data_IF_608334316903
#
_entry.id   IF_608334316903
#
_cell.length_a   1.000
_cell.length_b   1.000
_cell.length_c   1.000
_cell.angle_alpha   90.00
_cell.angle_beta   90.00
_cell.angle_gamma   90.00
#
_symmetry.space_group_name_H-M   'P 1'
#
loop_
_entity.id
_entity.type
_entity.pdbx_description
1 polymer ?
#
# COMPACT_ATOMS: atom_id res chain seq x y z
N UNK A 1 14.16 12.98 -15.12
CA UNK A 1 12.95 14.02 -14.82
C UNK A 1 12.31 13.26 -14.12
N UNK A 2 11.61 13.47 -13.20
CA UNK A 2 10.70 12.37 -12.71
C UNK A 2 9.64 11.48 -13.47
N UNK A 3 9.29 10.45 -13.46
CA UNK A 3 8.26 9.80 -14.43
C UNK A 3 6.52 10.51 -14.03
N UNK A 4 5.92 10.59 -14.83
CA UNK A 4 4.51 11.38 -14.69
C UNK A 4 3.72 10.38 -13.89
N UNK A 5 2.79 10.28 -13.10
CA UNK A 5 2.25 9.43 -12.72
C UNK A 5 1.24 8.68 -12.94
N UNK A 6 0.76 7.41 -13.28
CA UNK A 6 0.40 6.35 -14.17
C UNK A 6 -1.28 6.73 -14.60
N UNK A 7 -1.78 7.27 -13.86
CA UNK A 7 -3.15 7.51 -14.27
C UNK A 7 -3.46 9.42 -14.94
N UNK A 8 -1.86 9.48 -15.18
CA UNK A 8 -1.91 11.26 -15.89
C UNK A 8 -2.01 10.89 -17.26
N UNK A 9 -3.53 11.31 -18.10
CA UNK A 9 -3.72 11.53 -19.23
C UNK A 9 -3.21 12.30 -19.78
N UNK A 10 -2.86 12.19 -21.36
CA UNK A 10 -2.50 13.47 -22.32
C UNK A 10 -3.59 14.77 -21.96
N UNK A 11 -4.96 14.36 -21.81
CA UNK A 11 -6.11 15.16 -21.87
C UNK A 11 -5.71 16.11 -20.08
N UNK A 12 -4.97 15.72 -19.12
CA UNK A 12 -5.48 15.97 -17.69
C UNK A 12 -3.76 16.78 -17.73
N UNK A 13 -3.02 16.59 -18.44
CA UNK A 13 -1.33 17.00 -18.95
C UNK A 13 -1.99 18.32 -19.26
N UNK A 14 -2.70 18.19 -20.44
CA UNK A 14 -2.84 19.78 -21.27
C UNK A 14 -3.74 20.52 -20.42
N UNK A 15 -4.65 20.13 -19.76
CA UNK A 15 -5.27 20.89 -19.10
C UNK A 15 -4.69 21.38 -17.76
N UNK A 16 -3.65 20.77 -17.41
CA UNK A 16 -2.68 21.39 -16.27
C UNK A 16 -1.77 22.06 -16.69
N UNK A 17 -1.02 22.09 -17.64
CA UNK A 17 -0.31 22.88 -18.51
C UNK A 17 -0.95 24.28 -18.91
N UNK A 18 -2.45 24.27 -19.66
CA UNK A 18 -3.33 25.12 -19.90
C UNK A 18 -3.81 26.23 -18.44
N UNK A 19 -4.10 25.55 -17.24
CA UNK A 19 -4.06 25.88 -16.03
C UNK A 19 -2.72 27.20 -15.60
N UNK A 20 -1.93 26.27 -15.78
CA UNK A 20 -0.55 26.93 -15.11
C UNK A 20 -0.29 28.25 -15.77
N UNK A 21 -0.81 28.35 -17.30
CA UNK A 21 -0.51 29.38 -17.97
C UNK A 21 -1.46 30.72 -17.53
N UNK A 22 -2.60 30.36 -17.66
CA UNK A 22 -3.98 31.37 -17.14
C UNK A 22 -3.53 31.80 -16.08
N UNK A 23 -2.93 30.69 -14.96
CA UNK A 23 -2.55 31.87 -13.21
C UNK A 23 -1.55 32.15 -13.66
N UNK A 24 -0.66 32.02 -14.57
CA UNK A 24 0.55 33.24 -14.43
C UNK A 24 0.08 34.64 -15.49
N UNK A 25 -1.15 34.38 -15.93
CA UNK A 25 -1.50 35.56 -16.48
C UNK A 25 -1.96 36.19 -15.94
N UNK A 26 -3.15 35.61 -14.86
CA UNK A 26 -3.81 36.46 -13.96
C UNK A 26 -3.29 36.71 -12.74
N UNK A 27 -2.15 36.22 -12.28
CA UNK A 27 -1.14 36.97 -11.24
C UNK A 27 -0.44 38.12 -12.11
N UNK A 28 -0.17 38.09 -12.88
CA UNK A 28 0.04 39.42 -13.57
C UNK A 28 -0.48 40.82 -14.08
N UNK A 29 -1.89 40.27 -14.44
CA UNK A 29 -2.93 41.01 -14.43
C UNK A 29 -4.46 40.50 -14.25
N UNK A 30 -4.98 41.02 -12.79
CA UNK A 30 -6.01 40.25 -12.53
C UNK A 30 -7.06 40.65 -12.81
N UNK A 31 -8.11 39.99 -13.79
CA UNK A 31 -9.21 40.84 -14.39
C UNK A 31 -10.37 39.78 -14.26
N UNK A 32 -11.54 39.92 -14.07
CA UNK A 32 -12.70 39.19 -13.48
C UNK A 32 -12.92 37.82 -14.50
N UNK A 33 -12.87 38.51 -16.22
CA UNK A 33 -13.15 37.25 -17.20
C UNK A 33 -11.85 36.35 -16.70
N UNK A 34 -10.43 36.85 -16.66
CA UNK A 34 -9.01 35.81 -16.60
C UNK A 34 -9.82 34.97 -15.24
N UNK A 35 -10.15 35.21 -13.81
CA UNK A 35 -10.66 34.41 -12.78
C UNK A 35 -11.33 33.90 -13.20
N UNK A 36 -12.37 33.68 -13.73
CA UNK A 36 -13.65 33.71 -14.46
C UNK A 36 -13.05 32.34 -15.57
N UNK A 37 -12.35 32.59 -16.17
CA UNK A 37 -11.85 31.37 -16.66
C UNK A 37 -10.86 30.35 -16.22
N UNK A 38 -10.12 31.05 -15.09
CA UNK A 38 -9.50 29.87 -13.85
C UNK A 38 -10.32 28.85 -13.24
N UNK A 39 -11.44 29.67 -12.90
CA UNK A 39 -12.44 28.72 -11.98
C UNK A 39 -13.01 27.80 -12.86
N UNK A 40 -13.68 27.95 -13.65
CA UNK A 40 -14.33 26.91 -14.77
C UNK A 40 -12.57 26.09 -15.39
N UNK A 41 -11.97 26.51 -15.97
CA UNK A 41 -10.57 25.77 -15.90
C UNK A 41 -10.35 24.66 -14.36
N UNK A 42 -10.39 25.08 -13.36
CA UNK A 42 -9.95 24.46 -12.08
C UNK A 42 -11.39 23.40 -12.22
N UNK A 43 -12.65 23.81 -12.07
CA UNK A 43 -13.72 22.90 -11.72
C UNK A 43 -13.04 21.70 -13.17
N UNK A 44 -12.69 22.23 -14.75
CA UNK A 44 -12.99 20.52 -15.56
C UNK A 44 -11.56 20.30 -15.11
N UNK A 45 -10.30 20.51 -14.79
CA UNK A 45 -9.25 19.95 -14.16
C UNK A 45 -9.65 19.45 -13.50
N UNK A 46 -10.31 19.02 -12.16
CA UNK A 46 -10.88 18.77 -11.03
C UNK A 46 -11.80 17.70 -11.59
N UNK A 47 -12.20 17.58 -12.42
CA UNK A 47 -13.82 16.64 -12.78
C UNK A 47 -12.29 15.36 -14.21
N UNK A 48 -11.41 15.89 -14.71
CA UNK A 48 -10.98 15.12 -15.64
C UNK A 48 -9.49 14.27 -14.90
N UNK A 49 -9.27 14.92 -13.80
CA UNK A 49 -8.07 14.22 -12.90
C UNK A 49 -8.86 12.86 -12.12
N UNK A 50 -10.25 13.69 -11.42
CA UNK A 50 -10.90 12.01 -11.13
C UNK A 50 -11.21 11.59 -12.10
N UNK A 51 -11.96 11.62 -12.90
CA UNK A 51 -12.22 10.41 -14.41
C UNK A 51 -10.68 9.81 -14.78
N UNK A 52 -9.61 10.58 -14.95
CA UNK A 52 -8.83 9.65 -15.16
C UNK A 52 -7.94 8.85 -13.80
N UNK A 53 -8.18 9.03 -12.76
CA UNK A 53 -8.10 8.09 -11.95
C UNK A 53 -8.84 7.15 -11.36
N UNK A 54 -10.64 7.23 -11.55
CA UNK A 54 -11.17 6.39 -11.58
C UNK A 54 -11.07 5.25 -13.08
N UNK A 55 -10.57 5.44 -13.98
CA UNK A 55 -10.57 4.71 -15.33
C UNK A 55 -9.54 3.87 -14.86
N UNK A 56 -8.05 4.70 -14.31
CA UNK A 56 -6.75 3.91 -14.38
C UNK A 56 -7.33 2.64 -12.75
N UNK A 57 -7.66 2.98 -11.96
CA UNK A 57 -8.06 1.96 -10.66
C UNK A 57 -8.85 0.95 -11.14
N UNK A 58 -9.91 1.37 -11.76
CA UNK A 58 -11.31 0.66 -12.29
C UNK A 58 -10.31 -0.38 -12.77
N UNK A 59 -9.36 -0.28 -13.88
CA UNK A 59 -8.89 -1.03 -15.03
C UNK A 59 -7.74 -2.30 -14.14
N UNK A 60 -7.22 -1.37 -12.82
CA UNK A 60 -6.44 -1.48 -12.01
C UNK A 60 -6.58 -2.71 -11.15
N UNK A 61 -7.68 -2.83 -10.57
CA UNK A 61 -8.68 -3.48 -9.77
C UNK A 61 -9.22 -4.96 -10.62
N UNK A 62 -9.44 -4.31 -11.71
CA UNK A 62 -10.12 -5.60 -12.70
C UNK A 62 -8.81 -6.63 -13.27
N UNK A 63 -7.69 -5.95 -13.38
CA UNK A 63 -6.10 -6.42 -13.83
C UNK A 63 -6.04 -7.53 -12.54
N UNK A 64 -6.08 -7.29 -11.29
CA UNK A 64 -5.73 -7.86 -10.23
C UNK A 64 -5.51 -9.11 -9.70
N UNK A 65 -6.51 -10.13 -10.74
CA UNK A 65 -7.08 -11.47 -11.05
C UNK A 65 -5.80 -11.90 -12.01
N UNK A 66 -5.91 -11.14 -13.39
CA UNK A 66 -4.68 -11.79 -14.42
C UNK A 66 -3.51 -11.21 -14.09
N UNK A 67 -3.24 -9.57 -13.38
CA UNK A 67 -1.56 -9.32 -13.29
C UNK A 67 -1.71 -8.57 -12.08
N UNK A 68 -1.48 -9.43 -10.97
CA UNK A 68 -1.36 -9.21 -9.25
C UNK A 68 0.20 -8.16 -9.71
N UNK A 69 0.78 -8.61 -10.33
CA UNK A 69 1.81 -7.66 -10.07
C UNK A 69 2.34 -6.13 -10.77
N UNK A 70 1.76 -5.91 -11.29
CA UNK A 70 1.02 -4.35 -11.64
C UNK A 70 0.00 -3.90 -10.55
N UNK A 71 -0.73 -4.08 -10.16
CA UNK A 71 -1.08 -4.17 -8.82
C UNK A 71 -0.28 -3.74 -7.73
N UNK A 72 0.59 -4.97 -7.47
CA UNK A 72 1.56 -4.77 -6.02
C UNK A 72 2.72 -3.74 -6.50
N UNK A 73 2.83 -3.43 -7.42
CA UNK A 73 3.96 -2.73 -7.97
C UNK A 73 3.24 -1.16 -8.10
N UNK A 74 2.54 -1.04 -8.48
CA UNK A 74 1.39 0.37 -8.02
C UNK A 74 1.64 0.85 -6.33
N UNK A 75 1.21 -0.42 -5.74
CA UNK A 75 1.09 -0.03 -4.32
C UNK A 75 2.37 -0.23 -3.44
N UNK A 76 3.42 -0.31 -3.84
CA UNK A 76 4.58 -0.78 -3.48
C UNK A 76 5.23 0.72 -3.75
N UNK A 77 5.29 1.47 -4.95
CA UNK A 77 5.78 2.43 -4.99
C UNK A 77 4.69 3.99 -4.61
N UNK A 78 3.74 3.46 -4.36
CA UNK A 78 2.73 4.73 -3.51
C UNK A 78 3.52 4.67 -2.13
N UNK A 79 3.05 3.44 -1.23
CA UNK A 79 3.27 3.27 0.18
C UNK A 79 4.73 3.95 0.65
N UNK A 80 4.98 5.01 0.94
CA UNK A 80 6.02 5.69 1.47
C UNK A 80 6.53 5.58 3.12
N UNK A 81 5.22 4.24 3.53
CA UNK A 81 6.16 4.18 4.99
C UNK A 81 6.71 2.49 5.02
N UNK A 82 7.54 2.70 5.06
CA UNK A 82 7.83 1.10 5.70
C UNK A 82 7.87 0.92 7.03
N UNK A 83 6.11 0.19 6.85
CA UNK A 83 5.47 -0.44 7.96
C UNK A 83 6.20 -1.59 8.97
N UNK A 84 7.20 -0.85 9.06
CA UNK A 84 7.91 -2.23 10.18
C UNK A 84 7.41 -2.60 11.11
N UNK A 85 7.16 -3.79 11.83
CA UNK A 85 6.44 -4.49 12.57
C UNK A 85 6.80 -3.83 13.82
N UNK A 86 5.34 -3.20 14.31
CA UNK A 86 6.06 -2.78 15.84
C UNK A 86 6.51 -3.42 16.51
N UNK A 87 7.27 -2.43 17.58
CA UNK A 87 8.06 -3.30 18.81
C UNK A 87 7.20 -4.69 19.90
N UNK A 88 7.33 -5.11 20.61
CA UNK A 88 6.14 -5.98 21.33
C UNK A 88 6.99 -5.70 22.88
N UNK A 89 6.51 -5.43 23.15
CA UNK A 89 6.39 -4.97 25.15
C UNK A 89 5.77 -6.55 25.74
N UNK A 90 6.89 -6.87 25.95
CA UNK A 90 6.47 -8.20 27.20
C UNK A 90 6.94 -8.04 28.56
N UNK A 91 6.55 -7.90 29.68
CA UNK A 91 7.34 -7.78 31.07
C UNK A 91 8.03 -6.38 31.20
N UNK A 92 7.56 -5.95 30.47
CA UNK A 92 8.50 -4.51 30.45
C UNK A 92 9.83 -4.67 29.39
N UNK A 93 9.97 -5.99 28.50
CA UNK A 93 11.08 -5.65 28.09
C UNK A 93 10.93 -5.50 26.17
N UNK A 94 11.36 -4.61 25.91
CA UNK A 94 10.73 -4.42 24.45
C UNK A 94 11.65 -5.88 23.26
N UNK A 95 11.17 -5.90 22.50
CA UNK A 95 11.31 -7.02 21.29
C UNK A 95 11.06 -5.96 20.41
N UNK A 96 12.31 -5.84 19.55
CA UNK A 96 12.50 -5.12 18.25
C UNK A 96 12.78 -6.10 17.43
N UNK A 97 13.36 -6.78 17.21
CA UNK A 97 14.21 -8.08 16.03
C UNK A 97 12.97 -8.59 15.50
N UNK A 98 13.00 -8.80 14.46
CA UNK A 98 12.01 -9.74 13.77
C UNK A 98 12.26 -10.81 13.81
N UNK A 99 13.12 -11.84 14.08
CA UNK A 99 13.48 -13.16 14.72
C UNK A 99 12.85 -13.72 16.22
N UNK A 100 13.35 -12.65 17.46
CA UNK A 100 12.60 -12.39 18.73
C UNK A 100 11.39 -12.63 18.42
N UNK A 101 10.15 -11.96 17.97
CA UNK A 101 9.21 -11.12 17.44
C UNK A 101 8.46 -12.78 16.74
N UNK A 102 8.67 -13.74 16.30
CA UNK A 102 8.19 -14.29 15.41
C UNK A 102 8.54 -16.02 17.12
N UNK A 103 9.42 -15.92 17.05
CA UNK A 103 10.07 -16.61 18.17
C UNK A 103 8.90 -16.56 19.48
N UNK A 104 8.74 -14.88 19.78
CA UNK A 104 7.63 -15.32 20.77
C UNK A 104 6.08 -15.21 20.42
N UNK A 105 5.75 -14.84 19.38
CA UNK A 105 4.28 -15.42 19.33
C UNK A 105 4.44 -17.21 18.69
N UNK A 106 5.30 -17.77 18.80
CA UNK A 106 5.14 -18.89 18.41
C UNK A 106 5.56 -19.47 19.68
N UNK A 107 5.67 -19.27 20.59
CA UNK A 107 6.10 -19.76 22.17
C UNK A 107 4.38 -19.37 22.48
N UNK A 108 4.15 -18.28 22.84
CA UNK A 108 2.74 -17.90 23.15
C UNK A 108 1.48 -18.87 22.52
N UNK A 109 1.43 -18.70 21.15
CA UNK A 109 0.55 -19.54 20.97
C UNK A 109 0.93 -21.05 20.79
N UNK A 110 1.65 -21.65 20.86
CA UNK A 110 1.51 -23.16 21.57
C UNK A 110 1.67 -23.16 23.15
N UNK A 111 1.83 -22.29 23.75
CA UNK A 111 1.60 -22.39 25.02
C UNK A 111 -0.40 -22.42 25.20
N UNK A 112 -1.03 -21.33 24.75
CA UNK A 112 -2.40 -21.56 24.50
C UNK A 112 -2.71 -22.81 24.10
N UNK A 113 -2.74 -23.05 22.85
CA UNK A 113 -3.09 -24.18 21.82
C UNK A 113 -2.98 -25.49 22.43
N UNK A 114 -1.49 -25.68 23.62
CA UNK A 114 -1.51 -26.81 24.76
C UNK A 114 -2.00 -26.52 26.51
N UNK A 115 -2.26 -25.56 26.27
CA UNK A 115 -3.04 -25.80 27.84
C UNK A 115 -4.67 -25.81 27.78
N UNK A 116 -5.19 -25.61 26.30
CA UNK A 116 -6.56 -25.69 26.26
C UNK A 116 -6.84 -27.36 25.99
N UNK A 117 -5.83 -27.95 25.94
CA UNK A 117 -6.10 -29.44 25.18
C UNK A 117 -5.19 -30.37 25.75
N UNK A 118 -5.34 -31.84 25.96
CA UNK A 118 -4.08 -32.81 26.21
C UNK A 118 -3.70 -32.80 24.79
N UNK A 119 -2.28 -33.32 24.64
CA UNK A 119 -1.81 -33.91 23.54
C UNK A 119 -2.27 -34.84 22.84
N UNK A 120 -3.16 -35.95 23.37
CA UNK A 120 -3.94 -37.12 22.83
C UNK A 120 -5.22 -36.48 22.10
N UNK A 121 -5.89 -35.35 22.14
CA UNK A 121 -6.60 -34.41 20.89
C UNK A 121 -6.09 -34.00 19.60
N UNK A 122 -5.22 -33.42 20.00
CA UNK A 122 -4.18 -33.55 18.46
C UNK A 122 -4.28 -34.12 16.85
N UNK A 123 -4.79 -33.58 15.83
CA UNK A 123 -5.15 -34.20 14.70
C UNK A 123 -3.55 -35.28 14.36
N UNK A 124 -3.51 -36.33 14.08
CA UNK A 124 -2.02 -36.69 13.96
C UNK A 124 -1.43 -36.11 12.91
N UNK A 125 -1.55 -35.54 12.14
CA UNK A 125 -0.78 -34.95 10.84
C UNK A 125 -0.25 -34.01 11.50
N UNK A 126 -0.34 -33.44 12.63
CA UNK A 126 0.81 -32.56 13.41
C UNK A 126 1.66 -33.35 14.19
N UNK A 127 2.14 -34.38 14.50
CA UNK A 127 3.13 -35.83 15.28
C UNK A 127 3.80 -35.52 14.37
N UNK A 128 3.42 -35.48 13.17
CA UNK A 128 4.74 -36.21 12.17
C UNK A 128 5.65 -34.29 11.75
N UNK A 129 4.98 -33.55 11.77
CA UNK A 129 6.23 -32.34 11.58
C UNK A 129 7.05 -31.92 12.51
N UNK A 130 6.83 -32.56 13.78
CA UNK A 130 8.10 -32.52 14.96
C UNK A 130 9.16 -33.46 14.72
N UNK A 131 8.99 -34.26 13.09
CA UNK A 131 10.20 -35.44 13.11
C UNK A 131 10.93 -34.92 11.97
N UNK A 132 10.66 -33.63 10.91
CA UNK A 132 11.05 -32.79 10.10
C UNK A 132 11.57 -32.03 10.86
N UNK A 133 11.21 -31.38 11.31
CA UNK A 133 11.97 -29.83 11.91
C UNK A 133 13.17 -30.17 12.94
N UNK A 134 13.15 -31.14 13.18
CA UNK A 134 14.80 -31.47 14.05
C UNK A 134 16.03 -32.16 12.83
N UNK A 135 15.03 -32.15 11.87
CA UNK A 135 16.13 -32.86 10.31
C UNK A 135 16.61 -31.21 9.53
N UNK A 136 16.05 -29.87 10.21
CA UNK A 136 16.75 -29.29 10.06
C UNK A 136 17.87 -28.20 10.51
N UNK A 137 18.56 -28.82 11.42
CA UNK A 137 19.76 -28.37 12.11
C UNK A 137 21.04 -28.44 11.21
N UNK A 138 21.43 -27.84 9.91
CA UNK A 138 22.53 -28.02 9.16
C UNK A 138 23.66 -27.08 9.61
N UNK A 139 25.18 -27.37 9.48
CA UNK A 139 25.53 -26.92 10.74
C UNK A 139 26.10 -25.14 11.09
#
# INVERSE_FOLDING_TARGET
MKPDKPWMSPHVKKLFKRRGRLYKKYKKSPTESTEDQLRNLDSLYKVAVTTAKEKYFSRLSKDMTSNSKAFWSYLRKTWKETISIPKIVHEGTDITENSAKANHFNNYFKTIFLKQRSLEELPTYLVDIKVQCRLLQYP
#
